data_IF_271944917444
#
_entry.id   IF_271944917444
#
_cell.length_a   1.000
_cell.length_b   1.000
_cell.length_c   1.000
_cell.angle_alpha   90.00
_cell.angle_beta   90.00
_cell.angle_gamma   90.00
#
_symmetry.space_group_name_H-M   'P 1'
#
loop_
_entity.id
_entity.type
_entity.pdbx_description
1 polymer ?
#
# COMPACT_ATOMS: atom_id res chain seq x y z
N UNK A 1 19.87 18.16 -0.04
CA UNK A 1 19.28 16.63 -0.26
C UNK A 1 19.54 16.19 -1.18
N UNK A 2 20.07 14.65 -0.93
CA UNK A 2 20.46 13.69 -2.78
C UNK A 2 18.75 12.95 -2.63
N UNK A 3 18.16 13.42 -4.10
CA UNK A 3 16.99 12.96 -4.47
C UNK A 3 16.78 11.64 -4.05
N UNK A 4 17.71 10.48 -3.88
CA UNK A 4 17.70 8.96 -3.52
C UNK A 4 17.19 8.78 -2.14
N UNK A 5 17.85 9.77 -1.12
CA UNK A 5 17.47 10.33 0.55
C UNK A 5 16.13 10.33 0.59
N UNK A 6 15.59 11.12 -0.58
CA UNK A 6 14.65 11.78 -0.36
C UNK A 6 13.02 10.80 -0.34
N UNK A 7 13.23 9.80 -1.46
CA UNK A 7 12.65 8.63 -1.43
C UNK A 7 12.27 7.42 -0.78
N UNK A 8 13.91 6.99 -0.51
CA UNK A 8 14.07 6.12 0.06
C UNK A 8 14.05 6.00 1.21
N UNK A 9 14.25 6.98 2.54
CA UNK A 9 14.07 7.13 3.77
C UNK A 9 12.59 6.93 3.76
N UNK A 10 11.92 8.16 3.44
CA UNK A 10 10.21 7.92 3.69
C UNK A 10 9.90 6.63 3.49
N UNK A 11 10.18 6.02 2.11
CA UNK A 11 9.51 5.00 1.88
C UNK A 11 9.57 3.80 2.63
N UNK A 12 10.71 3.95 2.99
CA UNK A 12 11.45 2.62 4.34
C UNK A 12 10.81 2.88 5.35
N UNK A 13 10.56 4.21 6.05
CA UNK A 13 9.91 4.29 7.40
C UNK A 13 8.48 3.44 7.11
N UNK A 14 7.58 4.17 6.01
CA UNK A 14 6.07 3.28 5.46
C UNK A 14 6.15 2.04 5.11
N UNK A 15 7.48 1.28 4.54
CA UNK A 15 7.47 0.28 4.27
C UNK A 15 7.24 -0.66 5.62
N UNK A 16 7.95 -0.51 6.45
CA UNK A 16 7.90 -0.97 7.38
C UNK A 16 6.55 -0.92 8.39
N UNK A 17 6.03 0.26 8.54
CA UNK A 17 4.55 0.29 8.58
C UNK A 17 3.78 0.04 8.45
N UNK A 18 4.04 -0.09 6.99
CA UNK A 18 3.20 -0.95 6.00
C UNK A 18 2.97 -2.51 6.26
N UNK A 19 4.23 -3.02 6.63
CA UNK A 19 3.87 -4.48 6.75
C UNK A 19 3.21 -4.87 8.12
N UNK A 20 3.89 -3.95 9.04
CA UNK A 20 2.64 -3.98 10.36
C UNK A 20 1.40 -3.78 10.20
N UNK A 21 0.36 -3.23 9.59
CA UNK A 21 -0.39 -2.63 8.86
C UNK A 21 -1.25 -3.77 8.23
N UNK A 22 -0.52 -4.17 7.30
CA UNK A 22 -0.76 -5.30 6.16
C UNK A 22 -1.07 -6.43 6.84
N UNK A 23 -0.39 -7.30 7.93
CA UNK A 23 -0.70 -8.10 9.09
C UNK A 23 -1.92 -8.01 9.84
N UNK A 24 -1.82 -7.00 10.15
CA UNK A 24 -3.27 -6.48 10.67
C UNK A 24 -4.71 -7.00 10.05
N UNK A 25 -4.55 -6.29 8.90
CA UNK A 25 -5.71 -6.53 7.84
C UNK A 25 -5.91 -7.86 7.37
N UNK A 26 -4.75 -8.61 7.20
CA UNK A 26 -4.98 -9.81 6.23
C UNK A 26 -4.69 -10.82 7.40
N UNK A 27 -3.74 -10.48 8.77
CA UNK A 27 -3.35 -11.51 9.42
C UNK A 27 -4.63 -11.74 10.47
N UNK A 28 -5.26 -10.86 11.10
CA UNK A 28 -5.75 -10.24 12.55
C UNK A 28 -7.14 -10.24 12.08
N UNK A 29 -7.60 -9.17 10.88
CA UNK A 29 -8.81 -9.00 11.40
C UNK A 29 -9.62 -9.84 10.13
N UNK A 30 -9.11 -10.20 8.80
CA UNK A 30 -9.84 -10.61 7.80
C UNK A 30 -9.11 -12.78 7.41
N UNK A 31 -8.31 -12.32 8.72
CA UNK A 31 -7.35 -14.13 8.38
C UNK A 31 -8.39 -15.10 8.49
N UNK A 32 -9.62 -14.86 9.87
CA UNK A 32 -10.95 -15.59 9.74
C UNK A 32 -11.64 -16.24 8.40
N UNK A 33 -11.71 -15.20 6.95
CA UNK A 33 -12.47 -15.08 6.09
C UNK A 33 -11.95 -15.93 5.22
N UNK A 34 -10.44 -16.13 5.14
CA UNK A 34 -9.35 -17.31 4.50
C UNK A 34 -9.86 -18.56 4.38
N UNK A 35 -10.28 -18.84 5.60
CA UNK A 35 -10.43 -20.12 6.25
C UNK A 35 -11.94 -20.81 5.50
N UNK A 36 -12.69 -19.93 4.92
CA UNK A 36 -13.87 -20.34 4.60
C UNK A 36 -13.74 -20.65 3.10
N UNK A 37 -12.50 -20.23 2.19
CA UNK A 37 -12.14 -20.73 0.93
C UNK A 37 -11.00 -21.27 1.30
N UNK A 38 -10.84 -22.35 1.45
CA UNK A 38 -9.74 -22.90 1.91
C UNK A 38 -8.86 -23.63 0.36
N UNK A 39 -9.53 -24.08 -0.23
CA UNK A 39 -8.76 -24.15 -1.60
C UNK A 39 -8.03 -22.94 -2.64
N UNK A 40 -8.31 -22.14 -2.15
CA UNK A 40 -8.07 -21.15 -2.99
C UNK A 40 -6.87 -20.67 -2.53
N UNK A 41 -6.20 -20.82 -1.12
CA UNK A 41 -4.89 -20.42 -1.04
C UNK A 41 -3.76 -21.10 -0.56
N UNK A 42 -2.60 -20.80 -0.97
CA UNK A 42 -1.44 -21.92 -0.84
C UNK A 42 -1.24 -21.70 0.51
N UNK A 43 -0.15 -22.98 1.04
CA UNK A 43 0.12 -23.03 2.55
C UNK A 43 0.59 -22.03 3.15
N UNK A 44 0.37 -21.31 3.81
CA UNK A 44 1.13 -20.34 4.97
C UNK A 44 2.39 -21.03 5.16
N UNK A 45 3.62 -20.07 5.52
CA UNK A 45 5.02 -19.94 5.82
C UNK A 45 5.86 -19.12 5.71
N UNK A 46 6.91 -19.61 6.01
CA UNK A 46 7.67 -18.20 6.51
C UNK A 46 8.62 -17.53 4.88
N UNK A 47 8.18 -17.59 4.13
CA UNK A 47 8.69 -17.57 2.69
C UNK A 47 7.81 -16.80 2.22
N UNK A 48 6.40 -17.60 2.20
CA UNK A 48 4.87 -16.27 2.13
C UNK A 48 4.96 -15.12 2.66
N UNK A 49 5.25 -15.06 3.49
CA UNK A 49 5.24 -14.10 4.87
C UNK A 49 6.16 -13.07 4.24
N UNK A 50 7.54 -13.09 3.99
CA UNK A 50 9.07 -12.71 3.69
C UNK A 50 8.64 -12.26 2.66
N UNK A 51 8.05 -13.15 1.31
CA UNK A 51 8.14 -12.52 0.37
C UNK A 51 6.58 -10.88 0.09
N UNK A 52 5.73 -11.34 0.93
CA UNK A 52 4.68 -10.24 1.29
C UNK A 52 5.40 -9.15 1.98
N UNK A 53 5.93 -8.94 2.91
CA UNK A 53 6.85 -8.05 3.46
C UNK A 53 7.50 -7.20 2.82
N UNK A 54 8.33 -7.98 1.49
CA UNK A 54 9.31 -7.53 0.66
C UNK A 54 8.33 -6.57 -0.14
N UNK A 55 7.15 -7.45 -0.59
CA UNK A 55 6.64 -6.67 -1.53
C UNK A 55 5.63 -5.06 -0.95
N UNK A 56 5.05 -5.70 0.22
CA UNK A 56 4.87 -4.07 0.88
C UNK A 56 6.16 -3.05 1.07
N UNK A 57 7.09 -3.38 1.50
CA UNK A 57 8.53 -2.65 1.68
C UNK A 57 8.75 -1.71 0.59
N UNK A 58 8.79 -2.11 -0.91
CA UNK A 58 9.57 -1.79 -2.41
C UNK A 58 8.42 -0.96 -2.79
N UNK A 59 7.04 -1.71 -2.57
CA UNK A 59 5.55 -0.80 -3.00
C UNK A 59 5.50 0.30 -2.27
N UNK A 60 5.85 0.93 -1.24
CA UNK A 60 6.11 1.91 -0.49
C UNK A 60 7.08 2.91 -0.68
N UNK A 61 8.22 2.18 -0.87
CA UNK A 61 9.19 2.88 -2.06
C UNK A 61 8.67 3.34 -3.42
N UNK A 62 8.22 2.84 -4.10
CA UNK A 62 7.93 3.32 -5.11
C UNK A 62 6.73 3.91 -5.57
N UNK A 63 5.76 4.11 -3.85
CA UNK A 63 4.35 5.08 -4.04
C UNK A 63 5.37 6.34 -3.50
N UNK A 64 5.86 6.33 -2.27
CA UNK A 64 6.43 7.80 -2.35
C UNK A 64 7.72 8.23 -3.24
N UNK A 65 8.39 7.70 -4.59
CA UNK A 65 8.83 7.76 -5.19
C UNK A 65 7.65 9.03 -6.64
N UNK A 66 6.96 8.32 -7.09
CA UNK A 66 5.83 8.36 -7.73
C UNK A 66 5.34 9.78 -7.06
N UNK A 67 4.93 9.98 -6.27
CA UNK A 67 4.09 10.84 -4.92
C UNK A 67 4.92 11.77 -5.01
N UNK A 68 7.06 12.22 -4.98
CA UNK A 68 8.02 13.06 -4.89
C UNK A 68 7.83 13.65 -6.39
N UNK A 69 8.03 12.91 -7.20
CA UNK A 69 8.13 13.16 -8.76
C UNK A 69 7.18 14.10 -9.06
N UNK A 70 5.48 13.42 -9.07
CA UNK A 70 4.69 14.56 -8.87
C UNK A 70 4.61 15.97 -8.65
N UNK A 71 4.63 15.44 -6.81
CA UNK A 71 4.90 16.51 -6.12
C UNK A 71 5.61 18.00 -6.54
N UNK A 72 6.87 17.62 -6.91
CA UNK A 72 7.95 18.28 -7.39
C UNK A 72 8.12 18.77 -8.05
N UNK A 73 7.06 18.72 -9.38
CA UNK A 73 6.76 19.34 -10.32
C UNK A 73 5.74 20.56 -10.29
N UNK A 74 5.03 20.62 -9.24
CA UNK A 74 4.10 21.69 -8.80
C UNK A 74 2.85 21.45 -9.39
N UNK A 75 2.00 20.15 -9.70
CA UNK A 75 1.09 19.78 -10.15
C UNK A 75 0.24 20.00 -9.17
N UNK A 76 -0.48 21.46 -9.13
CA UNK A 76 -1.06 21.86 -8.34
C UNK A 76 -1.92 21.34 -7.10
N UNK A 77 -2.52 20.28 -7.13
CA UNK A 77 -3.43 20.05 -6.49
C UNK A 77 -2.64 18.69 -5.41
N UNK A 78 -1.76 18.66 -5.77
CA UNK A 78 -0.73 17.23 -5.03
C UNK A 78 0.30 17.93 -4.61
N UNK A 79 0.40 19.38 -4.65
CA UNK A 79 1.54 20.15 -4.07
C UNK A 79 1.57 20.41 -2.75
N UNK A 80 -0.12 20.31 -2.28
CA UNK A 80 -0.38 20.72 -1.15
C UNK A 80 -0.46 19.86 0.05
N UNK A 81 0.76 19.69 0.37
CA UNK A 81 1.42 18.70 1.63
C UNK A 81 0.97 17.47 1.82
N UNK A 82 0.67 17.46 2.85
CA UNK A 82 -0.58 15.97 3.56
C UNK A 82 -1.50 15.98 2.80
N UNK A 83 -2.48 17.25 2.64
CA UNK A 83 -3.63 16.91 2.01
C UNK A 83 -3.63 16.35 0.26
N UNK A 84 -2.54 16.76 -0.26
CA UNK A 84 -1.74 16.85 -1.16
C UNK A 84 -1.45 14.85 -1.80
N UNK A 85 -0.88 14.83 -0.70
CA UNK A 85 -0.20 13.45 -0.63
C UNK A 85 -1.29 12.55 -0.01
N UNK A 86 -2.07 12.58 0.92
CA UNK A 86 -3.75 11.81 0.61
C UNK A 86 -4.26 11.71 -0.86
N UNK A 87 -4.58 13.32 -1.10
CA UNK A 87 -5.15 12.91 -2.49
C UNK A 87 -4.67 12.06 -3.49
N UNK A 88 -2.87 12.12 -3.65
CA UNK A 88 -2.18 11.34 -4.10
C UNK A 88 -2.43 9.72 -3.90
N UNK A 89 -2.52 9.53 -2.99
CA UNK A 89 -2.65 8.24 -2.29
C UNK A 89 -3.80 7.70 -2.89
N UNK A 90 -5.16 8.45 -2.82
CA UNK A 90 -6.44 7.44 -3.11
C UNK A 90 -6.65 7.67 -4.23
N UNK A 91 -5.91 8.23 -5.32
CA UNK A 91 -5.81 8.65 -6.36
C UNK A 91 -5.13 7.05 -7.44
N UNK A 92 -4.52 6.63 -6.58
CA UNK A 92 -3.18 5.74 -7.17
C UNK A 92 -4.59 4.18 -6.38
N UNK A 93 -5.02 4.64 -5.32
CA UNK A 93 -5.86 3.33 -4.99
C UNK A 93 -6.58 3.03 -5.90
N UNK A 94 -7.55 4.15 -6.15
CA UNK A 94 -8.96 3.77 -7.10
C UNK A 94 -8.51 3.46 -8.24
N UNK A 95 -7.56 3.88 -9.11
CA UNK A 95 -6.64 3.54 -10.30
C UNK A 95 -6.35 2.51 -10.71
N UNK A 96 -5.61 2.10 -9.22
CA UNK A 96 -4.61 0.25 -9.66
C UNK A 96 -5.34 -0.50 -8.71
N UNK A 97 -4.98 -0.24 -7.54
CA UNK A 97 -5.69 -1.13 -6.07
C UNK A 97 -6.85 -1.28 -6.05
N UNK A 98 -7.37 -0.65 -5.76
CA UNK A 98 -9.01 -1.00 -5.81
C UNK A 98 -9.59 -1.95 -7.14
N UNK A 99 -9.31 -1.79 -8.16
CA UNK A 99 -9.83 -2.36 -9.18
C UNK A 99 -8.77 -3.96 -9.61
N UNK A 100 -7.44 -3.83 -9.44
CA UNK A 100 -7.20 -5.56 -9.41
C UNK A 100 -7.69 -5.91 -8.32
N UNK A 101 -7.75 -5.62 -6.87
CA UNK A 101 -8.05 -6.39 -6.19
C UNK A 101 -9.56 -6.71 -6.20
N UNK A 102 -10.48 -6.32 -6.93
CA UNK A 102 -12.15 -6.63 -7.35
C UNK A 102 -11.95 -7.48 -9.03
N UNK A 103 -11.24 -7.55 -9.72
CA UNK A 103 -11.07 -7.99 -11.00
C UNK A 103 -10.61 -9.27 -10.34
N UNK A 104 -9.58 -9.47 -9.66
CA UNK A 104 -8.71 -10.74 -8.92
C UNK A 104 -10.07 -11.55 -8.44
N UNK A 105 -11.20 -11.02 -7.77
CA UNK A 105 -11.80 -11.67 -7.04
C UNK A 105 -13.14 -12.17 -7.62
N UNK A 106 -13.24 -11.49 -9.61
CA UNK A 106 -14.01 -12.34 -10.33
C UNK A 106 -13.61 -13.45 -10.89
N UNK A 107 -12.42 -13.69 -10.58
CA UNK A 107 -11.97 -15.01 -11.58
C UNK A 107 -11.36 -15.91 -10.55
N UNK A 108 -10.98 -15.61 -9.22
CA UNK A 108 -10.94 -16.23 -8.00
C UNK A 108 -11.92 -16.46 -6.72
N UNK A 109 -12.28 -17.26 -6.84
CA UNK A 109 -13.34 -17.70 -5.35
C UNK A 109 -12.88 -17.27 -4.21
N UNK A 110 -12.19 -16.29 -3.88
CA UNK A 110 -12.10 -15.09 -2.34
C UNK A 110 -13.17 -14.89 -1.66
N UNK A 111 -13.13 -14.98 -0.61
CA UNK A 111 -14.39 -14.33 0.15
C UNK A 111 -14.54 -13.16 0.21
N UNK A 112 -15.56 -12.52 -0.19
CA UNK A 112 -15.92 -11.12 -0.30
C UNK A 112 -15.12 -10.05 1.04
N UNK A 113 -15.19 -10.51 2.17
CA UNK A 113 -14.55 -9.97 3.10
C UNK A 113 -13.19 -9.97 3.44
N UNK A 114 -12.29 -10.85 2.61
CA UNK A 114 -11.26 -10.87 2.06
C UNK A 114 -10.68 -10.21 0.97
N UNK A 115 -11.32 -9.42 -0.28
CA UNK A 115 -11.04 -8.20 -0.85
C UNK A 115 -11.04 -7.45 -0.56
N UNK A 116 -12.50 -7.09 0.16
CA UNK A 116 -12.44 -5.96 1.22
C UNK A 116 -11.05 -5.82 1.93
N UNK A 117 -10.14 -6.45 2.80
CA UNK A 117 -9.33 -6.79 3.70
C UNK A 117 -8.19 -5.89 2.35
N UNK A 118 -8.03 -6.44 1.47
CA UNK A 118 -7.12 -6.21 0.39
C UNK A 118 -6.55 -5.28 -0.19
N UNK A 119 -8.26 -4.40 -0.11
CA UNK A 119 -8.29 -3.06 -0.68
C UNK A 119 -8.52 -1.84 0.62
N UNK A 120 -8.49 -2.56 1.92
CA UNK A 120 -8.22 -1.12 2.40
C UNK A 120 -6.39 -1.85 3.15
N UNK A 121 -5.88 -2.79 3.20
CA UNK A 121 -4.70 -3.14 3.14
C UNK A 121 -3.63 -1.94 2.14
N UNK A 122 -4.30 -2.12 0.69
CA UNK A 122 -3.99 -1.10 -0.23
C UNK A 122 -3.67 0.06 -0.06
N UNK A 123 -4.94 1.05 0.20
CA UNK A 123 -5.31 2.02 0.86
C UNK A 123 -4.31 2.50 1.85
N UNK A 124 -4.33 1.54 2.75
CA UNK A 124 -3.84 1.90 3.95
C UNK A 124 -1.59 2.04 3.62
N UNK A 125 -1.51 1.12 2.98
CA UNK A 125 0.28 0.89 2.27
C UNK A 125 -0.01 1.94 1.29
N UNK A 126 -0.76 2.85 0.54
CA UNK A 126 -0.69 3.69 -0.15
C UNK A 126 -0.84 5.64 0.87
N UNK A 127 -1.54 5.18 1.77
CA UNK A 127 -1.76 6.90 2.25
C UNK A 127 -0.19 6.91 3.26
N UNK A 128 0.01 5.82 3.85
CA UNK A 128 1.43 5.49 4.83
C UNK A 128 2.57 6.01 3.68
N UNK A 129 2.57 5.74 2.57
CA UNK A 129 4.11 5.53 1.82
C UNK A 129 3.98 7.68 1.19
N UNK A 130 3.12 7.88 0.92
CA UNK A 130 2.57 9.68 0.40
C UNK A 130 2.91 10.43 1.79
N UNK A 131 1.85 10.03 2.93
CA UNK A 131 2.34 10.66 4.25
C UNK A 131 3.25 11.13 4.57
N UNK A 132 4.39 9.77 4.56
CA UNK A 132 5.71 9.41 4.86
C UNK A 132 6.64 10.33 4.49
N UNK A 133 6.18 10.51 3.27
CA UNK A 133 6.95 11.25 1.98
C UNK A 133 6.83 12.84 2.12
N UNK A 134 5.40 13.25 2.27
CA UNK A 134 4.94 14.38 2.47
C UNK A 134 6.00 15.10 3.94
N UNK A 135 5.59 14.12 4.94
CA UNK A 135 6.32 14.69 6.22
C UNK A 135 7.48 14.58 5.85
N UNK A 136 8.37 13.79 5.39
CA UNK A 136 10.08 13.87 5.25
C UNK A 136 10.28 15.60 4.71
N UNK A 137 9.88 15.88 3.49
CA UNK A 137 9.79 16.61 2.65
C UNK A 137 9.45 18.34 3.35
N UNK A 138 8.59 17.96 4.18
CA UNK A 138 7.84 19.46 5.10
C UNK A 138 6.95 20.20 4.31
N UNK A 139 6.39 19.42 2.98
CA UNK A 139 5.68 19.97 2.11
C UNK A 139 3.95 20.75 2.78
#
# INVERSE_FOLDING_TARGET
MNTLRMVLVPGAIAGVVAVFTSWLWMGVIFHRFQERTPNTWRPEGNRSYALSSAIHFLACIAIATLFVLVARDHVGVFADGIHGALRFAALIWIAIAAPFAIEAAIFINLHPWVVVGQVLDWLTTSMLACASAAWWLRM
#
